data_IF_876612932028
#
_entry.id   IF_876612932028
#
_cell.length_a   1.000
_cell.length_b   1.000
_cell.length_c   1.000
_cell.angle_alpha   90.00
_cell.angle_beta   90.00
_cell.angle_gamma   90.00
#
_symmetry.space_group_name_H-M   'P 1'
#
loop_
_entity.id
_entity.type
_entity.pdbx_description
1 polymer ?
#
# COMPACT_ATOMS: atom_id res chain seq x y z
N UNK A 1 -14.20 -20.34 9.53
CA UNK A 1 -14.27 -18.79 10.10
C UNK A 1 -15.48 -18.68 11.11
N UNK A 2 -14.74 -18.04 12.65
CA UNK A 2 -15.73 -17.68 13.01
C UNK A 2 -16.68 -16.36 12.61
N UNK A 3 -17.64 -16.37 12.74
CA UNK A 3 -18.90 -15.37 12.43
C UNK A 3 -18.35 -13.78 13.16
N UNK A 4 -18.06 -12.95 12.02
CA UNK A 4 -17.75 -11.60 12.21
C UNK A 4 -18.89 -10.97 12.04
N UNK A 5 -19.26 -10.57 13.70
CA UNK A 5 -20.86 -9.38 12.88
C UNK A 5 -20.01 -7.95 12.34
N UNK A 6 -21.03 -7.83 11.39
CA UNK A 6 -20.92 -6.24 10.07
C UNK A 6 -21.65 -5.69 10.50
N UNK A 7 -21.75 -4.34 11.19
CA UNK A 7 -22.72 -2.97 11.16
C UNK A 7 -22.89 -2.12 10.26
N UNK A 8 -23.67 -2.06 9.24
CA UNK A 8 -23.77 -1.24 8.19
C UNK A 8 -25.16 0.07 8.54
N UNK A 9 -24.13 1.16 8.18
CA UNK A 9 -25.21 2.43 8.30
C UNK A 9 -25.98 2.00 7.05
N UNK A 10 -27.23 3.24 7.13
CA UNK A 10 -28.02 3.13 5.89
C UNK A 10 -27.26 4.22 5.20
N UNK A 11 -26.71 4.97 4.70
CA UNK A 11 -26.09 6.07 3.80
C UNK A 11 -25.13 5.34 3.86
N UNK A 12 -23.91 4.69 4.65
CA UNK A 12 -22.03 3.89 4.47
C UNK A 12 -22.63 2.80 3.06
N UNK A 13 -23.79 1.80 2.76
CA UNK A 13 -23.53 0.74 2.19
C UNK A 13 -22.76 1.03 0.88
N UNK A 14 -22.90 2.15 0.12
CA UNK A 14 -22.09 2.29 -0.81
C UNK A 14 -20.34 2.52 -1.06
N UNK A 15 -20.12 1.92 0.25
CA UNK A 15 -18.29 1.86 0.62
C UNK A 15 -17.96 0.69 -0.03
N UNK A 16 -16.84 1.33 -0.53
CA UNK A 16 -15.50 0.37 -1.53
C UNK A 16 -15.08 -0.45 -0.78
N UNK A 17 -15.51 -2.00 -0.64
CA UNK A 17 -15.22 -3.19 0.37
C UNK A 17 -14.03 -3.85 0.10
N UNK A 18 -12.75 -3.68 0.56
CA UNK A 18 -11.74 -4.59 -0.20
C UNK A 18 -12.84 -6.13 0.41
N UNK A 19 -11.73 -7.30 -0.87
CA UNK A 19 -12.06 -8.40 -1.00
C UNK A 19 -12.33 -9.15 0.61
N UNK A 20 -12.88 -10.16 0.90
CA UNK A 20 -12.97 -10.75 2.38
C UNK A 20 -11.78 -11.47 2.28
N UNK A 21 -11.65 -12.20 1.31
CA UNK A 21 -10.37 -13.29 1.09
C UNK A 21 -9.30 -12.46 1.50
N UNK A 22 -8.87 -11.32 1.36
CA UNK A 22 -7.69 -10.32 1.93
C UNK A 22 -7.51 -11.02 3.76
N UNK A 23 -8.38 -10.91 4.41
CA UNK A 23 -8.40 -10.96 5.75
C UNK A 23 -7.78 -12.35 6.15
N UNK A 24 -7.33 -13.47 5.75
CA UNK A 24 -6.67 -14.52 5.98
C UNK A 24 -5.37 -14.37 6.00
N UNK A 25 -4.93 -13.04 5.43
CA UNK A 25 -3.18 -12.75 6.07
C UNK A 25 -3.09 -12.36 7.44
N UNK A 26 -2.09 -12.63 8.08
CA UNK A 26 -1.95 -11.92 9.40
C UNK A 26 -1.44 -10.90 9.83
N UNK A 27 -1.04 -9.91 8.73
CA UNK A 27 -0.81 -8.21 8.79
C UNK A 27 0.59 -7.89 8.86
N UNK A 28 0.95 -6.98 8.97
CA UNK A 28 1.98 -6.12 9.94
C UNK A 28 1.75 -5.29 10.90
N UNK A 29 2.28 -5.35 11.84
CA UNK A 29 1.85 -4.97 13.30
C UNK A 29 2.66 -3.59 12.94
N UNK A 30 2.21 -2.33 12.76
CA UNK A 30 3.02 -0.85 12.52
C UNK A 30 2.28 -0.30 13.29
N UNK A 31 3.06 0.30 14.89
CA UNK A 31 2.72 1.51 15.82
C UNK A 31 1.33 0.79 16.71
N UNK A 32 1.25 -0.66 16.71
CA UNK A 32 0.14 -1.13 17.33
C UNK A 32 -1.29 -1.20 17.04
N UNK A 33 -1.03 -0.87 15.03
CA UNK A 33 -2.28 -1.39 14.32
C UNK A 33 -1.85 -2.36 13.41
N UNK A 34 -2.53 -3.55 13.25
CA UNK A 34 -2.40 -4.64 12.42
C UNK A 34 -2.88 -4.19 11.07
N UNK A 35 -2.06 -4.14 9.90
CA UNK A 35 -2.13 -3.71 8.72
C UNK A 35 -2.16 -5.14 7.69
N UNK A 36 -3.52 -5.60 7.39
CA UNK A 36 -3.88 -6.41 6.44
C UNK A 36 -4.00 -6.25 5.29
N UNK A 37 -4.61 -4.53 5.29
CA UNK A 37 -4.82 -4.56 3.47
C UNK A 37 -4.60 -3.14 3.42
N UNK A 38 -3.92 -2.94 2.41
CA UNK A 38 -3.92 -1.58 1.64
C UNK A 38 -4.48 -1.13 0.45
N UNK A 39 -5.40 0.11 0.54
CA UNK A 39 -5.87 0.52 -0.65
C UNK A 39 -5.13 1.85 -1.30
N UNK A 40 -4.83 0.92 -2.77
CA UNK A 40 -4.04 1.71 -3.99
C UNK A 40 -4.63 3.25 -4.42
N UNK A 41 -4.31 4.19 -3.79
CA UNK A 41 -5.21 4.99 -4.22
C UNK A 41 -4.82 6.78 -4.12
N UNK A 42 -4.89 7.39 -4.94
CA UNK A 42 -5.20 9.31 -4.10
C UNK A 42 -6.15 10.00 -3.55
N UNK A 43 -7.27 9.08 -4.50
CA UNK A 43 -8.50 9.95 -4.19
C UNK A 43 -9.24 9.79 -2.65
N UNK A 44 -9.26 11.17 -2.21
CA UNK A 44 -10.08 11.58 -1.41
C UNK A 44 -11.14 11.08 -0.48
N UNK A 45 -12.13 10.76 -1.57
CA UNK A 45 -13.43 10.23 -1.45
C UNK A 45 -13.45 8.45 -1.39
N UNK A 46 -12.71 7.79 -2.02
CA UNK A 46 -12.09 6.74 -1.85
C UNK A 46 -11.71 6.58 -0.74
N UNK A 47 -10.60 6.77 -0.41
CA UNK A 47 -10.01 7.24 0.91
C UNK A 47 -10.68 7.41 2.14
N UNK A 48 -12.12 7.95 2.28
CA UNK A 48 -13.28 8.50 3.48
C UNK A 48 -13.98 6.97 3.35
N UNK A 49 -14.62 6.22 2.09
CA UNK A 49 -15.34 5.46 1.59
C UNK A 49 -14.64 4.18 1.91
N UNK A 50 -13.46 3.49 2.48
CA UNK A 50 -13.52 2.28 2.38
C UNK A 50 -13.35 1.78 3.68
N UNK A 51 -12.84 0.27 3.41
CA UNK A 51 -12.88 -0.88 4.90
C UNK A 51 -11.55 -1.08 5.04
N UNK A 52 -10.20 -0.79 4.23
CA UNK A 52 -8.72 -1.00 4.18
C UNK A 52 -8.41 -0.71 5.58
N UNK A 53 -7.57 -1.09 6.22
CA UNK A 53 -6.63 -0.99 6.87
C UNK A 53 -5.79 0.37 7.07
N UNK A 54 -5.06 0.57 5.67
CA UNK A 54 -4.59 2.10 5.41
C UNK A 54 -4.17 1.69 3.94
N UNK A 55 -4.03 3.36 4.04
CA UNK A 55 -4.00 3.73 2.41
C UNK A 55 -2.73 3.72 1.69
N UNK A 56 -2.23 2.98 0.78
CA UNK A 56 -1.23 2.94 -0.39
C UNK A 56 -1.23 4.39 -1.37
N UNK A 57 -0.73 5.84 -0.71
CA UNK A 57 -0.75 6.89 -1.40
C UNK A 57 0.53 6.97 -2.38
N UNK A 58 0.67 6.01 -3.84
CA UNK A 58 2.02 6.33 -4.72
C UNK A 58 1.59 6.72 -6.00
N UNK A 59 1.78 7.83 -6.58
CA UNK A 59 1.23 8.19 -7.80
C UNK A 59 2.49 8.57 -8.89
N UNK A 60 2.18 8.49 -9.95
CA UNK A 60 3.78 8.59 -10.84
C UNK A 60 4.05 10.17 -11.36
N UNK A 61 3.88 11.13 -10.78
CA UNK A 61 4.19 12.18 -10.57
C UNK A 61 5.64 13.32 -9.08
N UNK A 62 5.87 13.18 -9.39
CA UNK A 62 6.97 13.90 -8.49
C UNK A 62 6.12 14.14 -7.27
N UNK A 63 6.34 14.00 -6.05
CA UNK A 63 5.96 13.91 -4.87
C UNK A 63 5.49 15.67 -4.68
N UNK A 64 4.75 15.81 -4.02
CA UNK A 64 4.36 17.63 -3.49
C UNK A 64 3.71 17.29 -2.20
N UNK A 65 4.53 18.05 -1.53
CA UNK A 65 3.84 18.11 0.03
C UNK A 65 2.25 18.17 0.46
N UNK A 66 1.66 18.96 -0.48
CA UNK A 66 0.73 19.78 -0.51
C UNK A 66 -0.63 18.66 -0.80
N UNK A 67 0.02 17.49 -1.75
CA UNK A 67 -0.66 16.36 -2.19
C UNK A 67 -1.08 15.13 -0.84
N UNK A 68 0.46 14.91 -0.50
CA UNK A 68 0.79 14.14 0.97
C UNK A 68 -0.26 14.44 1.94
N UNK A 69 -0.04 15.84 2.27
CA UNK A 69 -0.83 16.72 3.31
C UNK A 69 -2.23 16.02 3.38
N UNK A 70 -2.93 16.76 2.29
CA UNK A 70 -4.62 16.81 1.40
C UNK A 70 -4.61 15.14 1.93
N UNK A 71 -4.39 13.89 1.51
CA UNK A 71 -4.44 12.44 1.79
C UNK A 71 -4.45 12.24 3.08
N UNK A 72 -3.35 12.76 3.83
CA UNK A 72 -3.29 12.10 5.59
C UNK A 72 -4.60 12.97 5.91
N UNK A 73 -4.64 14.74 5.75
CA UNK A 73 -5.80 15.12 6.46
C UNK A 73 -6.65 14.61 6.25
N UNK A 74 -7.17 13.96 4.67
CA UNK A 74 -8.76 13.37 4.59
C UNK A 74 -8.54 11.85 5.17
N UNK A 75 -7.93 11.27 5.59
CA UNK A 75 -7.60 9.54 6.45
C UNK A 75 -7.97 9.58 7.26
N UNK A 76 -9.21 8.59 7.28
CA UNK A 76 -9.34 8.21 8.78
C UNK A 76 -8.48 7.31 9.49
N UNK A 77 -7.65 6.24 9.09
CA UNK A 77 -6.61 5.01 8.59
C UNK A 77 -5.64 5.97 8.20
N UNK A 78 -4.77 5.09 8.69
CA UNK A 78 -3.44 5.39 8.34
C UNK A 78 -2.72 5.64 6.55
N UNK A 79 -1.94 6.23 6.46
CA UNK A 79 -1.32 6.44 4.76
C UNK A 79 0.22 6.02 4.98
N UNK A 80 0.27 5.12 3.70
CA UNK A 80 1.53 4.96 3.64
C UNK A 80 2.17 6.36 2.49
N UNK A 81 3.34 6.91 2.37
CA UNK A 81 2.90 8.02 1.55
C UNK A 81 4.61 7.59 0.14
N UNK A 82 3.86 7.86 -1.09
CA UNK A 82 5.21 7.90 -1.95
C UNK A 82 5.81 8.69 -1.49
N UNK A 83 7.77 9.27 -1.53
CA UNK A 83 8.48 9.83 -1.32
C UNK A 83 9.71 9.74 -2.65
N UNK A 84 9.82 9.03 -3.51
CA UNK A 84 10.91 8.74 -4.10
C UNK A 84 11.02 7.57 -4.85
N UNK A 85 11.49 8.06 -6.18
CA UNK A 85 11.87 6.84 -6.75
C UNK A 85 12.64 7.35 -8.79
N UNK A 86 12.44 7.03 -9.85
CA UNK A 86 13.63 6.90 -10.93
C UNK A 86 13.59 8.41 -11.48
N UNK A 87 12.16 9.23 -11.07
CA UNK A 87 12.89 10.99 -11.19
C UNK A 87 13.20 11.64 -10.05
N UNK A 88 12.38 11.23 -9.13
CA UNK A 88 13.05 12.08 -7.56
C UNK A 88 13.89 11.39 -6.75
N UNK A 89 14.99 12.01 -6.83
CA UNK A 89 16.26 10.98 -6.27
C UNK A 89 17.17 12.03 -5.41
N UNK A 90 18.30 11.88 -4.31
CA UNK A 90 18.78 12.66 -3.69
C UNK A 90 18.35 13.22 -2.52
N UNK A 91 18.79 14.55 -1.99
CA UNK A 91 18.42 14.99 -1.04
C UNK A 91 16.59 15.25 -0.60
N UNK A 92 16.26 15.43 -2.19
CA UNK A 92 14.45 15.82 -2.11
C UNK A 92 13.95 14.86 -1.39
N UNK A 93 14.48 13.85 -1.85
CA UNK A 93 13.52 12.26 -1.40
C UNK A 93 13.59 12.13 0.47
N UNK A 94 15.12 12.90 0.58
CA UNK A 94 14.61 12.95 1.86
C UNK A 94 14.05 14.10 2.86
N UNK A 95 14.40 15.22 2.28
CA UNK A 95 12.99 16.24 2.38
C UNK A 95 11.86 16.04 2.94
N UNK A 96 11.26 15.00 1.53
CA UNK A 96 9.72 14.49 1.24
C UNK A 96 9.43 13.85 2.35
N UNK A 97 10.02 12.66 2.63
CA UNK A 97 9.97 11.49 3.37
C UNK A 97 10.03 12.40 5.14
N UNK A 98 10.37 13.26 5.49
CA UNK A 98 10.65 13.66 6.62
C UNK A 98 9.40 14.72 6.84
N UNK A 99 8.74 15.71 6.12
CA UNK A 99 7.77 15.59 5.54
C UNK A 99 6.67 14.81 5.53
N UNK A 100 6.30 13.92 4.97
CA UNK A 100 5.35 13.10 5.08
C UNK A 100 5.57 12.48 7.10
N UNK A 101 6.05 12.35 7.35
CA UNK A 101 6.52 11.70 8.64
C UNK A 101 5.97 13.21 9.87
N UNK A 102 6.25 14.26 9.74
CA UNK A 102 5.91 15.56 10.20
C UNK A 102 4.53 15.03 10.50
N UNK A 103 4.02 15.28 9.44
CA UNK A 103 2.68 15.39 9.25
C UNK A 103 1.39 13.75 9.46
N UNK A 104 1.86 12.88 9.92
CA UNK A 104 1.56 11.42 10.14
C UNK A 104 1.53 10.51 9.65
N UNK A 105 2.53 10.66 8.20
CA UNK A 105 2.37 9.18 7.92
C UNK A 105 2.88 8.28 8.68
N UNK A 106 2.03 6.96 8.17
CA UNK A 106 2.70 5.69 9.16
C UNK A 106 4.22 5.06 8.40
N UNK A 107 4.39 5.47 7.40
CA UNK A 107 5.33 4.83 6.79
C UNK A 107 5.59 5.71 5.33
N UNK A 108 7.00 5.13 4.43
CA UNK A 108 7.10 6.30 3.76
C UNK A 108 7.41 4.98 2.37
N UNK A 109 7.06 5.29 1.40
CA UNK A 109 7.40 4.41 0.27
C UNK A 109 8.50 4.68 -1.11
N UNK A 110 9.58 3.85 -1.16
CA UNK A 110 10.15 4.69 -2.71
C UNK A 110 9.94 3.43 -3.38
N UNK A 111 10.46 3.74 -4.63
CA UNK A 111 10.51 2.95 -5.73
C UNK A 111 11.62 2.18 -6.40
N UNK A 112 11.73 1.07 -6.87
CA UNK A 112 12.75 0.31 -6.81
C UNK A 112 13.96 0.73 -7.43
N UNK A 113 14.07 2.12 -8.40
CA UNK A 113 15.57 2.54 -8.92
C UNK A 113 15.77 3.40 -7.91
N UNK A 114 15.15 3.55 -6.34
CA UNK A 114 15.89 4.35 -5.27
C UNK A 114 17.33 4.03 -5.06
N UNK A 115 18.17 4.18 -4.76
CA UNK A 115 19.74 3.67 -4.87
C UNK A 115 19.91 3.22 -2.89
N UNK A 116 20.83 2.40 -2.57
CA UNK A 116 20.72 1.95 -1.21
C UNK A 116 21.49 2.76 -0.67
N UNK A 117 22.40 3.82 -0.88
CA UNK A 117 22.68 4.95 -0.36
C UNK A 117 21.35 6.30 0.19
N UNK A 118 20.92 6.35 -0.22
CA UNK A 118 19.56 7.23 -0.62
C UNK A 118 18.59 6.59 0.64
N UNK A 119 18.28 4.93 0.50
CA UNK A 119 17.55 4.14 1.70
C UNK A 119 18.51 4.60 3.34
N UNK A 120 19.75 4.63 2.64
CA UNK A 120 20.59 4.15 4.01
C UNK A 120 20.13 5.98 4.61
N UNK A 121 20.15 6.78 4.07
CA UNK A 121 20.09 7.90 4.47
C UNK A 121 18.71 8.60 5.13
N UNK A 122 17.82 7.71 4.49
CA UNK A 122 16.36 7.80 5.07
C UNK A 122 16.28 7.21 6.23
N UNK A 123 16.57 5.60 6.33
CA UNK A 123 16.86 5.38 7.43
C UNK A 123 17.48 6.01 8.59
N UNK A 124 18.75 6.81 8.36
CA UNK A 124 19.02 7.70 9.67
C UNK A 124 18.36 9.05 10.19
N UNK A 125 17.46 8.94 9.05
CA UNK A 125 16.55 10.57 9.29
C UNK A 125 14.95 10.56 9.65
N UNK A 126 14.76 9.76 9.35
CA UNK A 126 13.04 9.37 9.54
C UNK A 126 12.82 8.14 10.83
N UNK A 127 11.89 8.17 11.52
CA UNK A 127 11.85 7.32 12.58
C UNK A 127 10.73 5.94 12.12
N UNK A 128 9.91 6.56 10.81
CA UNK A 128 8.73 5.42 10.53
C UNK A 128 9.29 4.46 9.44
N UNK A 129 8.76 3.73 8.99
CA UNK A 129 8.84 2.54 8.63
C UNK A 129 9.48 2.38 7.02
N UNK A 130 10.51 2.31 6.63
CA UNK A 130 10.42 2.44 4.78
C UNK A 130 10.52 1.68 3.78
N UNK A 131 9.07 1.69 3.31
CA UNK A 131 8.52 0.51 2.40
C UNK A 131 9.86 0.30 0.91
N UNK A 132 10.77 -0.57 0.63
CA UNK A 132 10.72 -0.51 -0.61
C UNK A 132 9.81 -1.77 -1.88
N UNK A 133 10.06 -0.95 -3.03
CA UNK A 133 9.09 -1.56 -4.17
C UNK A 133 10.20 -2.35 -4.74
N UNK A 134 10.03 -3.48 -4.66
CA UNK A 134 10.07 -4.99 -5.68
C UNK A 134 9.42 -5.15 -6.89
N UNK A 135 10.08 -5.12 -7.69
CA UNK A 135 9.78 -5.65 -9.14
C UNK A 135 10.20 -6.41 -9.76
N UNK A 136 11.36 -7.78 -9.56
CA UNK A 136 11.68 -8.57 -10.01
C UNK A 136 12.39 -9.12 -9.57
N UNK A 137 12.46 -10.94 -9.21
CA UNK A 137 12.99 -11.09 -8.35
C UNK A 137 15.24 -11.32 -8.27
N UNK A 138 15.47 -10.47 -9.44
CA UNK A 138 17.03 -9.97 -9.83
C UNK A 138 17.02 -9.16 -8.52
N UNK A 139 16.23 -8.48 -7.87
CA UNK A 139 16.63 -7.34 -6.62
C UNK A 139 17.35 -7.83 -5.76
N UNK A 140 18.46 -6.99 -5.51
CA UNK A 140 19.44 -7.76 -4.45
C UNK A 140 18.35 -7.20 -2.98
N UNK A 141 17.88 -7.87 -2.34
CA UNK A 141 17.24 -8.06 -0.96
C UNK A 141 17.92 -7.56 -0.04
N UNK A 142 18.93 -8.42 0.36
CA UNK A 142 19.88 -8.41 1.36
C UNK A 142 20.38 -7.14 0.95
N UNK A 143 21.00 -6.39 0.17
CA UNK A 143 21.64 -5.23 -0.11
C UNK A 143 20.29 -3.65 0.42
N UNK A 144 19.10 -4.37 0.18
CA UNK A 144 17.74 -3.31 0.38
C UNK A 144 17.64 -3.51 2.01
N UNK A 145 17.77 -4.64 2.49
CA UNK A 145 17.42 -4.85 4.30
C UNK A 145 19.05 -4.28 4.60
N UNK A 146 20.00 -4.15 4.20
CA UNK A 146 20.79 -3.50 5.25
C UNK A 146 21.32 -2.17 4.66
N UNK A 147 20.57 -1.96 3.99
CA UNK A 147 20.14 -0.09 3.84
C UNK A 147 19.32 0.64 4.46
N UNK A 148 18.46 -0.64 5.23
CA UNK A 148 17.16 0.18 6.73
C UNK A 148 16.48 -0.12 5.69
N UNK A 149 15.98 -1.14 4.56
CA UNK A 149 14.26 -1.35 4.69
C UNK A 149 14.01 -1.78 5.56
N UNK A 150 12.49 -1.83 5.93
CA UNK A 150 12.02 -2.63 6.82
C UNK A 150 10.93 -3.39 6.35
N UNK A 151 10.27 -3.22 5.23
CA UNK A 151 9.14 -3.72 4.60
C UNK A 151 9.68 -3.80 2.84
N UNK A 152 8.91 -4.76 2.09
CA UNK A 152 9.26 -5.16 0.86
C UNK A 152 7.69 -4.86 0.20
N UNK A 153 7.44 -4.35 -0.83
CA UNK A 153 6.14 -3.73 -1.89
C UNK A 153 6.49 -4.54 -2.62
N UNK A 154 6.26 -5.92 -2.75
CA UNK A 154 6.34 -7.15 -4.33
C UNK A 154 5.14 -6.72 -5.07
N UNK A 155 5.97 -5.88 -6.36
CA UNK A 155 4.82 -5.14 -7.19
C UNK A 155 5.01 -6.01 -8.58
N UNK A 156 5.00 -7.26 -8.89
CA UNK A 156 5.35 -7.48 -10.30
C UNK A 156 4.46 -8.07 -11.66
N UNK A 157 3.25 -7.80 -11.41
CA UNK A 157 2.17 -7.82 -11.81
C UNK A 157 2.00 -9.46 -11.64
N UNK A 158 1.24 -10.06 -12.53
CA UNK A 158 1.15 -11.86 -12.92
C UNK A 158 2.35 -12.49 -11.73
N UNK A 159 3.27 -12.26 -12.11
CA UNK A 159 4.59 -12.82 -10.92
C UNK A 159 4.65 -12.41 -10.00
N UNK A 160 4.03 -11.56 -9.13
CA UNK A 160 3.55 -10.84 -7.97
C UNK A 160 3.92 -12.53 -7.14
N UNK A 161 3.04 -13.27 -7.15
CA UNK A 161 3.30 -14.58 -5.98
C UNK A 161 4.13 -15.31 -6.55
N UNK A 162 5.37 -15.29 -7.25
CA UNK A 162 6.82 -15.95 -7.58
C UNK A 162 7.46 -15.50 -7.30
N UNK A 163 7.56 -13.94 -7.25
CA UNK A 163 8.61 -13.30 -6.41
C UNK A 163 8.80 -13.19 -4.70
N UNK A 164 7.22 -13.46 -4.55
CA UNK A 164 6.99 -13.16 -2.82
C UNK A 164 7.35 -14.88 -2.38
N UNK A 165 7.12 -15.77 -2.97
CA UNK A 165 7.86 -16.94 -3.00
C UNK A 165 9.47 -17.34 -2.73
N UNK A 166 9.64 -16.74 -4.03
CA UNK A 166 11.43 -16.37 -3.73
C UNK A 166 12.01 -15.34 -2.48
N UNK A 167 11.56 -14.60 -2.36
CA UNK A 167 11.76 -13.88 -0.93
C UNK A 167 11.75 -14.72 0.21
N UNK A 168 10.52 -15.40 0.11
CA UNK A 168 10.15 -15.55 1.62
C UNK A 168 11.07 -16.65 1.90
N UNK A 169 11.28 -17.53 0.75
CA UNK A 169 12.50 -19.00 1.07
C UNK A 169 13.64 -18.40 1.61
N UNK A 170 14.43 -17.14 1.32
CA UNK A 170 15.57 -16.80 1.65
C UNK A 170 15.73 -15.72 2.70
N UNK A 171 14.47 -14.77 3.12
CA UNK A 171 14.25 -14.33 4.47
C UNK A 171 12.84 -14.25 4.92
N UNK A 172 12.57 -15.60 5.40
CA UNK A 172 11.36 -15.67 6.61
C UNK A 172 10.65 -14.76 7.46
N UNK A 173 11.41 -14.14 7.60
CA UNK A 173 10.70 -12.87 8.57
C UNK A 173 10.41 -11.53 8.02
N UNK A 174 10.94 -11.35 6.75
CA UNK A 174 10.87 -10.22 6.12
C UNK A 174 9.00 -9.47 6.31
N UNK A 175 8.57 -8.10 6.07
CA UNK A 175 7.53 -8.01 6.41
C UNK A 175 7.69 -7.89 4.89
N UNK A 176 6.30 -8.34 4.04
CA UNK A 176 5.95 -8.44 2.31
C UNK A 176 4.75 -7.95 2.31
N UNK A 177 4.28 -6.67 2.17
CA UNK A 177 3.23 -5.66 1.54
C UNK A 177 3.29 -6.68 -0.19
N UNK A 178 1.96 -7.12 -0.89
CA UNK A 178 2.10 -7.80 -1.72
C UNK A 178 0.76 -7.07 -2.61
N UNK A 179 0.76 -7.05 -4.13
CA UNK A 179 -0.63 -6.81 -5.12
C UNK A 179 -1.02 -7.86 -5.15
N UNK A 180 -2.41 -7.77 -4.88
CA UNK A 180 -3.38 -9.09 -4.68
C UNK A 180 -3.96 -9.42 -6.20
N UNK A 181 -3.49 -8.42 -7.09
CA UNK A 181 -4.67 -8.92 -8.31
C UNK A 181 -6.03 -8.66 -8.58
N UNK A 182 -6.77 -8.92 -9.56
CA UNK A 182 -8.02 -8.47 -9.47
C UNK A 182 -9.19 -9.15 -9.18
N UNK A 183 -8.33 -10.38 -9.10
CA UNK A 183 -9.62 -11.35 -8.64
C UNK A 183 -9.57 -12.32 -6.92
N UNK A 184 -10.39 -13.23 -6.39
CA UNK A 184 -10.29 -13.79 -5.32
C UNK A 184 -9.13 -14.42 -5.16
N UNK A 185 -9.03 -15.42 -6.54
CA UNK A 185 -8.22 -16.52 -6.49
C UNK A 185 -6.52 -15.46 -7.21
N UNK A 186 -6.42 -14.84 -7.55
CA UNK A 186 -5.16 -14.17 -7.47
C UNK A 186 -4.76 -14.03 -6.20
N UNK A 187 -5.70 -13.14 -5.92
CA UNK A 187 -5.23 -12.61 -4.23
C UNK A 187 -4.70 -13.49 -3.51
N UNK A 188 -5.85 -14.38 -3.31
CA UNK A 188 -5.28 -15.68 -2.44
C UNK A 188 -4.35 -16.48 -2.71
N UNK A 189 -4.00 -16.77 -4.14
CA UNK A 189 -2.03 -17.23 -4.49
C UNK A 189 -1.55 -16.41 -4.10
N UNK A 190 -1.47 -15.01 -4.04
CA UNK A 190 -0.33 -13.57 -3.40
C UNK A 190 -0.57 -14.02 -1.92
N UNK A 191 -1.29 -14.39 -1.37
CA UNK A 191 -1.84 -14.61 0.47
C UNK A 191 -0.55 -16.65 0.71
N UNK A 192 -0.93 -17.32 -0.18
CA UNK A 192 -0.66 -18.44 -0.23
C UNK A 192 0.77 -18.73 -0.66
N UNK A 193 1.65 -17.68 -1.66
CA UNK A 193 3.05 -17.03 -1.45
C UNK A 193 3.77 -17.05 0.05
N UNK A 194 2.99 -15.95 0.84
CA UNK A 194 3.37 -15.61 2.21
C UNK A 194 3.45 -13.85 2.07
N UNK A 195 2.91 -13.81 1.51
CA UNK A 195 2.35 -12.31 1.63
C UNK A 195 2.12 -12.02 3.03
N UNK A 196 2.33 -10.43 4.01
CA UNK A 196 1.80 -10.43 4.96
C UNK A 196 0.56 -9.17 4.90
N UNK A 197 0.88 -8.37 4.09
CA UNK A 197 -0.07 -7.32 3.87
C UNK A 197 -0.74 -7.56 2.21
N UNK A 198 -2.30 -7.19 1.83
CA UNK A 198 -2.15 -7.16 -0.11
C UNK A 198 -2.59 -5.66 -0.13
N UNK A 199 -2.14 -5.10 -0.66
CA UNK A 199 -2.17 -4.20 -2.31
C UNK A 199 -3.43 -4.32 -2.55
N UNK A 200 -4.36 -3.51 -2.71
CA UNK A 200 -5.97 -3.53 -3.56
C UNK A 200 -5.70 -2.74 -4.48
N UNK A 201 -6.42 -2.78 -5.51
CA UNK A 201 -6.42 -1.12 -6.32
C UNK A 201 -8.11 -1.08 -6.38
N UNK A 202 -8.58 -0.45 -6.24
CA UNK A 202 -9.93 0.05 -6.01
C UNK A 202 -10.21 0.41 -7.66
N UNK A 203 -12.18 -0.08 -7.66
CA UNK A 203 -12.56 0.79 -8.74
C UNK A 203 -11.70 2.41 -8.94
N UNK A 204 -12.21 3.06 -9.83
CA UNK A 204 -12.14 4.72 -10.22
C UNK A 204 -13.04 5.07 -9.47
N UNK A 205 -13.17 6.37 -9.40
CA UNK A 205 -14.27 7.03 -9.35
C UNK A 205 -15.43 7.36 -10.53
N UNK A 206 -14.54 7.23 -11.46
CA UNK A 206 -15.44 7.43 -12.57
C UNK A 206 -16.01 5.80 -13.04
N UNK A 207 -15.75 4.92 -12.60
CA UNK A 207 -16.50 3.57 -13.13
C UNK A 207 -17.34 3.37 -11.82
N UNK A 208 -17.31 3.87 -10.77
CA UNK A 208 -18.37 3.65 -9.43
C UNK A 208 -19.35 4.81 -9.90
N UNK A 209 -19.05 6.29 -10.41
CA UNK A 209 -19.96 6.86 -11.25
C UNK A 209 -20.65 6.14 -12.23
N UNK A 210 -20.44 5.50 -13.31
CA UNK A 210 -20.75 5.10 -14.73
C UNK A 210 -21.89 4.01 -14.38
N UNK A 211 -21.45 3.18 -12.59
CA UNK A 211 -22.47 2.00 -12.07
C UNK A 211 -23.62 2.89 -12.13
N UNK A 212 -23.32 4.13 -10.92
CA UNK A 212 -24.75 4.35 -10.34
C UNK A 212 -25.40 5.45 -11.18
N UNK A 213 -24.96 6.14 -12.32
CA UNK A 213 -25.66 6.49 -13.23
C UNK A 213 -26.68 5.38 -14.19
N UNK A 214 -25.80 4.37 -14.15
CA UNK A 214 -26.71 3.31 -15.05
C UNK A 214 -27.76 3.15 -14.27
N UNK A 215 -27.34 2.56 -12.94
CA UNK A 215 -28.47 2.31 -11.96
C UNK A 215 -30.08 3.57 -12.35
N UNK A 216 -29.22 4.40 -12.02
CA UNK A 216 -30.53 5.95 -12.37
C UNK A 216 -31.42 5.86 -13.16
N UNK A 217 -30.74 5.30 -14.43
CA UNK A 217 -31.41 5.39 -15.42
C UNK A 217 -32.23 4.03 -16.17
N UNK A 218 -32.48 3.32 -14.92
CA UNK A 218 -32.97 1.99 -14.82
C UNK A 218 -34.16 1.71 -14.28
N UNK A 219 -34.00 2.99 -13.18
CA UNK A 219 -34.97 2.98 -11.75
C UNK A 219 -35.72 3.97 -12.11
N UNK A 220 -35.25 5.43 -12.77
CA UNK A 220 -35.82 6.66 -12.80
C UNK A 220 -35.92 7.18 -14.47
#
# INVERSE_FOLDING_TARGET
MAFVPEIEGILRKHMVKIPEVINRVGGINIFGKNIKSLMFTTDVAIIKNCNANAVMAVYPFTPQPIITHSIINASDIPVFCGVGGGTTTGKRVINIAMDAEFQGAIGVVVNAPTSNDIIKNLYKRIDIPIVVTVTSENTDIQARLDSGAEILNVSCAARTPEVVRAIRSKFPLVPIIATGGPTNESILETIEAGANTITYTPPTSAELFKQLMNKYREEF
#
